data_IF_715392271346
#
_entry.id   IF_715392271346
#
_cell.length_a   1.000
_cell.length_b   1.000
_cell.length_c   1.000
_cell.angle_alpha   90.00
_cell.angle_beta   90.00
_cell.angle_gamma   90.00
#
_symmetry.space_group_name_H-M   'P 1'
#
loop_
_entity.id
_entity.type
_entity.pdbx_description
1 polymer ?
#
# COMPACT_ATOMS: atom_id res chain seq x y z
N UNK A 1 -6.66 15.92 16.11
CA UNK A 1 -6.76 15.47 14.94
C UNK A 1 -6.22 14.82 13.91
N UNK A 2 -6.17 13.80 13.50
CA UNK A 2 -5.26 12.92 12.33
C UNK A 2 -5.28 13.29 11.17
N UNK A 3 -5.24 14.19 11.05
CA UNK A 3 -5.17 15.01 9.23
C UNK A 3 -3.86 14.78 8.61
N UNK A 4 -3.90 14.10 7.39
CA UNK A 4 -2.91 13.32 6.42
C UNK A 4 -1.92 14.48 6.26
N UNK A 5 -2.39 15.62 6.04
CA UNK A 5 -1.44 16.82 5.19
C UNK A 5 -1.76 17.80 6.93
N UNK A 6 -0.89 18.10 7.58
CA UNK A 6 -1.46 19.21 8.78
C UNK A 6 -1.15 20.17 8.54
N UNK A 7 0.43 20.31 7.78
CA UNK A 7 1.24 21.13 7.58
C UNK A 7 1.56 21.66 6.15
N UNK A 8 1.01 22.74 5.83
CA UNK A 8 0.67 22.78 3.83
C UNK A 8 2.21 23.11 3.69
N UNK A 9 2.53 23.05 2.32
CA UNK A 9 3.72 22.85 1.66
C UNK A 9 4.69 21.97 1.58
N UNK A 10 6.21 22.31 1.86
CA UNK A 10 7.16 21.53 2.05
C UNK A 10 7.55 20.79 3.13
N UNK A 11 6.47 19.89 3.94
CA UNK A 11 6.08 19.22 4.68
C UNK A 11 5.87 17.80 4.89
N UNK A 12 6.23 17.08 5.20
CA UNK A 12 5.55 15.31 5.01
C UNK A 12 4.80 15.23 5.46
N UNK A 13 3.86 14.50 5.30
CA UNK A 13 2.44 14.38 5.33
C UNK A 13 2.54 12.72 6.09
N UNK A 14 1.42 12.61 6.62
CA UNK A 14 1.26 11.34 7.82
C UNK A 14 0.29 10.50 7.40
N UNK A 15 0.70 9.24 7.14
CA UNK A 15 0.50 7.68 6.60
C UNK A 15 -0.02 7.08 7.34
N UNK A 16 -0.61 5.48 7.21
CA UNK A 16 -1.03 4.42 7.53
C UNK A 16 -0.52 3.57 7.10
N UNK A 17 0.65 3.20 6.96
CA UNK A 17 1.13 2.16 5.76
C UNK A 17 0.87 0.53 6.48
N UNK A 18 -0.19 -0.22 5.85
CA UNK A 18 -0.54 -1.63 6.05
C UNK A 18 0.96 -2.73 5.91
N UNK A 19 0.96 -2.98 6.60
CA UNK A 19 1.86 -4.09 6.15
C UNK A 19 0.71 -5.51 6.33
N UNK A 20 1.45 -6.81 5.54
CA UNK A 20 0.44 -7.74 5.10
C UNK A 20 0.80 -8.65 4.32
N UNK A 21 0.39 -10.03 4.67
CA UNK A 21 0.78 -11.41 4.41
C UNK A 21 -0.17 -12.24 4.56
N UNK A 22 -0.61 -13.39 3.55
CA UNK A 22 -1.07 -14.46 3.80
C UNK A 22 -0.38 -15.89 3.83
N UNK A 23 -0.68 -16.56 4.30
CA UNK A 23 -0.12 -18.45 4.48
C UNK A 23 0.60 -18.29 2.97
N UNK A 24 0.40 -18.36 2.03
CA UNK A 24 0.64 -18.71 0.16
C UNK A 24 2.10 -17.38 0.30
N UNK A 25 1.84 -16.03 0.67
CA UNK A 25 3.10 -15.42 0.68
C UNK A 25 4.42 -15.58 1.66
N UNK A 26 3.97 -16.62 2.67
CA UNK A 26 5.12 -16.42 3.82
C UNK A 26 5.55 -17.68 3.83
N UNK A 27 4.86 -18.95 3.44
CA UNK A 27 4.90 -20.57 3.06
C UNK A 27 5.56 -20.86 1.84
N UNK A 28 5.01 -20.79 0.49
CA UNK A 28 5.19 -20.61 -0.52
C UNK A 28 6.07 -19.65 -1.19
N UNK A 29 5.75 -18.39 -1.06
CA UNK A 29 6.23 -17.34 -1.59
C UNK A 29 6.46 -17.32 -3.62
N UNK A 30 7.10 -16.53 -4.75
CA UNK A 30 7.47 -16.76 -5.34
C UNK A 30 6.74 -15.03 -6.28
N UNK A 31 7.67 -14.81 -7.15
CA UNK A 31 7.90 -13.41 -7.42
C UNK A 31 6.49 -13.04 -8.16
N UNK A 32 5.99 -14.19 -8.55
CA UNK A 32 4.77 -14.21 -9.61
C UNK A 32 3.52 -13.80 -8.58
N UNK A 33 3.88 -14.83 -7.66
CA UNK A 33 2.68 -14.42 -6.30
C UNK A 33 2.92 -13.04 -6.43
N UNK A 34 3.59 -12.33 -5.37
CA UNK A 34 3.62 -11.15 -5.27
C UNK A 34 2.95 -9.85 -6.62
N UNK A 35 3.72 -10.06 -7.27
CA UNK A 35 3.57 -9.52 -8.82
C UNK A 35 1.84 -9.58 -9.13
N UNK A 36 1.09 -10.60 -8.46
CA UNK A 36 -0.01 -11.05 -8.84
C UNK A 36 -1.02 -10.05 -8.34
N UNK A 37 -0.64 -10.30 -6.78
CA UNK A 37 -1.51 -9.53 -5.79
C UNK A 37 -1.12 -7.86 -5.88
N UNK A 38 0.11 -7.69 -6.21
CA UNK A 38 -0.06 -6.19 -6.52
C UNK A 38 -0.76 -5.55 -7.36
N UNK A 39 -0.35 -6.38 -8.82
CA UNK A 39 -1.33 -6.06 -9.86
C UNK A 39 -3.27 -5.84 -9.40
N UNK A 40 -3.39 -6.97 -8.36
CA UNK A 40 -5.11 -6.92 -8.74
C UNK A 40 -5.35 -5.56 -7.92
N UNK A 41 -4.04 -5.43 -6.99
CA UNK A 41 -4.23 -3.96 -5.70
C UNK A 41 -4.16 -2.49 -7.14
N UNK A 42 -4.03 -2.90 -8.19
CA UNK A 42 -3.36 -1.77 -9.42
C UNK A 42 -4.80 -1.93 -9.90
N UNK A 43 -5.46 -3.04 -10.37
CA UNK A 43 -7.27 -2.89 -10.77
C UNK A 43 -8.35 -2.63 -10.16
N UNK A 44 -8.15 -2.17 -8.91
CA UNK A 44 -9.02 -1.70 -7.50
C UNK A 44 -8.45 -1.02 -7.32
N UNK A 45 -8.03 0.38 -7.59
CA UNK A 45 -7.66 1.63 -7.01
C UNK A 45 -8.68 2.42 -6.20
N UNK A 46 -10.12 2.16 -6.79
CA UNK A 46 -11.08 2.69 -6.67
C UNK A 46 -11.34 2.74 -5.20
N UNK A 47 -11.85 1.15 -5.40
CA UNK A 47 -12.25 0.28 -3.45
C UNK A 47 -11.55 0.59 -2.58
N UNK A 48 -10.03 0.33 -2.92
CA UNK A 48 -9.13 0.98 -1.47
C UNK A 48 -9.32 2.67 -1.40
N UNK A 49 -8.69 3.50 -2.28
CA UNK A 49 -8.89 5.18 -2.08
C UNK A 49 -10.32 5.18 -1.34
N UNK A 50 -11.39 4.80 -1.44
CA UNK A 50 -12.79 5.28 -1.08
C UNK A 50 -12.77 4.59 0.72
N UNK A 51 -11.55 3.79 0.97
CA UNK A 51 -11.82 3.98 2.59
C UNK A 51 -10.62 4.01 3.17
N UNK A 52 -9.24 4.67 2.22
CA UNK A 52 -7.77 4.82 2.43
C UNK A 52 -8.05 6.23 2.80
N UNK A 53 -8.66 6.77 3.75
CA UNK A 53 -9.07 8.15 4.56
C UNK A 53 -9.61 9.20 3.78
N UNK A 54 -10.08 10.34 4.21
CA UNK A 54 -10.63 11.43 4.02
C UNK A 54 -9.00 12.56 3.62
N UNK A 55 -9.29 13.33 2.57
CA UNK A 55 -8.15 14.65 2.23
C UNK A 55 -6.92 14.17 1.73
N UNK A 56 -6.68 12.77 1.37
CA UNK A 56 -5.66 11.87 0.72
C UNK A 56 -4.95 12.24 -0.06
N UNK A 57 -5.37 13.18 -1.45
CA UNK A 57 -5.20 13.75 -2.10
C UNK A 57 -4.02 14.75 -1.79
N UNK A 58 -4.37 15.74 -0.70
CA UNK A 58 -3.58 16.51 0.13
C UNK A 58 -1.94 15.81 0.31
N UNK A 59 -2.28 14.57 0.72
CA UNK A 59 -0.99 13.68 1.00
C UNK A 59 -0.31 13.20 -0.09
N UNK A 60 -0.80 12.59 -1.12
CA UNK A 60 -0.07 11.54 -2.20
C UNK A 60 -0.07 12.52 -3.72
N UNK A 61 0.95 13.35 -3.34
CA UNK A 61 1.17 14.41 -4.27
C UNK A 61 2.21 13.43 -5.51
N UNK A 62 2.78 12.53 -4.84
CA UNK A 62 4.16 12.15 -5.84
C UNK A 62 5.53 12.40 -5.47
N UNK A 63 5.27 13.35 -4.06
CA UNK A 63 6.32 14.19 -3.29
C UNK A 63 6.25 13.53 -2.22
N UNK A 64 7.64 13.57 -1.36
CA UNK A 64 7.90 13.35 0.06
C UNK A 64 7.35 11.74 0.37
N UNK A 65 7.95 10.90 -0.36
CA UNK A 65 7.87 9.48 -0.37
C UNK A 65 6.95 8.75 -0.20
N UNK A 66 5.69 9.70 -1.06
CA UNK A 66 4.18 9.17 -1.45
C UNK A 66 4.18 9.00 -3.17
N UNK A 67 3.27 8.33 -3.40
CA UNK A 67 3.22 8.19 -4.59
C UNK A 67 1.52 9.42 -5.39
N UNK A 68 1.62 9.82 -6.23
CA UNK A 68 0.65 10.17 -6.26
C UNK A 68 -1.13 9.60 -6.62
N UNK A 69 -2.09 10.24 -6.14
CA UNK A 69 -3.53 9.47 -5.96
C UNK A 69 -4.13 8.94 -6.90
N UNK A 70 -3.67 9.52 -8.44
CA UNK A 70 -4.02 8.71 -9.74
C UNK A 70 -3.36 8.12 -9.94
N UNK A 71 -2.07 7.71 -10.05
CA UNK A 71 -1.28 6.64 -10.15
C UNK A 71 -0.96 5.35 -9.30
N UNK A 72 -0.62 4.42 -9.89
CA UNK A 72 -0.25 3.31 -9.03
C UNK A 72 0.69 2.77 -9.45
N UNK A 73 1.85 2.03 -8.45
CA UNK A 73 3.16 1.52 -8.80
C UNK A 73 3.54 1.06 -7.29
N UNK A 74 4.32 -0.54 -8.03
CA UNK A 74 5.19 -1.32 -6.82
C UNK A 74 6.28 -1.10 -7.00
N UNK A 75 7.01 -1.30 -6.20
CA UNK A 75 8.35 -1.90 -6.49
C UNK A 75 9.67 -1.97 -5.28
N UNK A 76 10.78 -3.06 -5.51
CA UNK A 76 11.31 -3.34 -4.14
C UNK A 76 12.04 -2.27 -3.84
N UNK A 77 11.91 -2.32 -2.59
CA UNK A 77 12.56 -0.73 -1.96
C UNK A 77 12.55 0.62 -2.07
N UNK A 78 11.21 0.42 -3.39
CA UNK A 78 10.50 1.78 -3.67
C UNK A 78 9.90 2.45 -2.47
N UNK A 79 10.04 3.49 -2.09
CA UNK A 79 9.67 4.68 -0.99
C UNK A 79 8.59 5.62 -1.63
N UNK A 80 8.57 5.78 -2.82
CA UNK A 80 8.05 6.25 -3.95
C UNK A 80 6.32 5.64 -4.25
N UNK A 81 6.75 4.60 -4.08
CA UNK A 81 5.58 3.60 -4.80
C UNK A 81 4.36 3.64 -3.75
N UNK A 82 3.29 2.86 -4.51
CA UNK A 82 1.94 2.49 -3.61
C UNK A 82 2.04 1.77 -2.99
N UNK A 83 2.54 0.30 -3.47
CA UNK A 83 3.33 -0.70 -2.58
C UNK A 83 4.47 -0.68 -2.66
N UNK A 84 5.19 -0.75 -1.34
CA UNK A 84 6.16 -1.42 -1.37
C UNK A 84 6.68 -2.79 -1.30
N UNK A 85 7.56 -3.68 -1.88
CA UNK A 85 8.25 -4.70 -1.54
C UNK A 85 9.08 -4.63 -0.91
N UNK A 86 9.33 -5.07 0.45
CA UNK A 86 10.84 -5.34 1.07
C UNK A 86 11.77 -5.53 0.51
N UNK A 87 12.92 -4.65 1.22
CA UNK A 87 14.38 -5.78 0.23
C UNK A 87 14.40 -6.98 0.82
N UNK A 88 13.87 -7.58 2.22
CA UNK A 88 13.73 -8.70 2.57
C UNK A 88 13.57 -10.04 1.93
N UNK A 89 12.00 -9.62 1.08
CA UNK A 89 11.26 -10.29 0.41
C UNK A 89 12.20 -11.09 -1.08
N UNK A 90 13.23 -10.30 -1.33
CA UNK A 90 13.72 -10.88 -2.40
C UNK A 90 14.49 -11.62 -1.85
N UNK A 91 15.23 -11.09 -0.94
CA UNK A 91 16.56 -12.12 -0.18
C UNK A 91 16.27 -12.97 0.22
N UNK A 92 15.10 -13.34 0.53
CA UNK A 92 14.50 -14.77 1.17
C UNK A 92 13.83 -15.27 0.87
N UNK A 93 13.87 -15.51 -0.81
CA UNK A 93 13.46 -16.50 -1.81
C UNK A 93 11.90 -15.89 -2.13
N UNK A 94 11.67 -14.59 -2.41
CA UNK A 94 10.24 -14.46 -2.27
C UNK A 94 9.32 -14.53 -1.42
N UNK A 95 9.65 -14.70 -0.45
CA UNK A 95 8.40 -14.64 0.73
C UNK A 95 8.44 -13.59 1.73
N UNK A 96 7.22 -13.40 2.50
CA UNK A 96 6.82 -12.61 3.35
C UNK A 96 5.69 -11.58 3.19
N UNK A 97 6.16 -10.25 3.01
CA UNK A 97 5.26 -9.02 2.80
C UNK A 97 5.17 -7.85 2.47
N UNK A 98 4.26 -7.61 1.69
CA UNK A 98 3.90 -6.39 1.18
C UNK A 98 3.44 -5.29 2.27
N UNK A 99 4.16 -4.03 1.63
CA UNK A 99 3.63 -2.29 2.86
C UNK A 99 2.78 -2.19 1.87
N UNK A 100 1.43 -1.46 1.72
CA UNK A 100 0.85 -0.55 0.78
C UNK A 100 0.55 0.60 2.05
N UNK A 101 1.29 1.56 1.24
CA UNK A 101 1.65 3.32 1.43
C UNK A 101 0.59 4.20 1.07
N UNK A 102 -0.71 3.93 0.54
CA UNK A 102 -1.76 4.60 0.48
C UNK A 102 -2.90 4.93 1.66
N UNK A 103 -2.96 4.37 2.67
CA UNK A 103 -3.60 4.64 3.64
C UNK A 103 -3.40 5.99 4.79
N UNK A 104 -4.20 6.65 4.46
CA UNK A 104 -4.24 7.92 5.66
C UNK A 104 -3.88 7.81 6.70
N UNK A 105 -3.32 9.02 7.28
CA UNK A 105 -3.21 8.42 8.75
C UNK A 105 -4.62 8.28 9.91
N UNK A 106 -5.65 9.40 8.89
CA UNK A 106 -7.29 9.47 9.67
C UNK A 106 -8.34 8.36 8.95
N UNK A 107 -7.65 7.03 8.39
CA UNK A 107 -8.04 5.80 7.67
C UNK A 107 -8.58 4.77 8.67
N UNK A 108 -9.28 4.64 8.76
CA UNK A 108 -10.54 3.34 9.79
C UNK A 108 -9.86 2.62 9.08
N UNK A 109 -8.95 1.55 10.31
CA UNK A 109 -8.03 0.07 10.10
C UNK A 109 -8.87 -1.22 9.82
N UNK A 110 -10.20 -1.37 10.57
CA UNK A 110 -11.28 -1.81 10.11
C UNK A 110 -11.68 -2.28 8.37
N UNK A 111 -11.88 -0.87 8.03
CA UNK A 111 -12.33 -0.76 6.31
C UNK A 111 -10.98 -1.14 6.04
N UNK A 112 -9.76 -0.62 6.15
CA UNK A 112 -8.76 -0.61 5.17
C UNK A 112 -8.01 -2.80 5.54
N UNK A 113 -8.06 -3.03 6.94
CA UNK A 113 -8.03 -4.11 6.94
C UNK A 113 -8.85 -5.28 5.97
N UNK A 114 -10.26 -4.71 6.08
CA UNK A 114 -11.08 -5.24 5.18
C UNK A 114 -10.90 -5.71 3.63
N UNK A 115 -10.81 -4.54 2.86
CA UNK A 115 -10.01 -4.39 1.59
C UNK A 115 -8.71 -4.72 1.40
N UNK A 116 -7.72 -4.66 1.91
CA UNK A 116 -6.82 -5.44 2.03
C UNK A 116 -6.60 -7.12 2.15
N UNK A 117 -7.70 -7.69 2.95
CA UNK A 117 -7.56 -8.91 2.53
C UNK A 117 -8.44 -9.68 1.45
N UNK A 118 -9.76 -8.51 1.08
CA UNK A 118 -10.76 -9.16 -0.22
C UNK A 118 -9.80 -8.95 -1.41
N UNK A 119 -8.71 -8.11 -1.71
CA UNK A 119 -8.11 -8.01 -2.88
C UNK A 119 -7.14 -9.00 -2.53
N UNK A 120 -6.61 -9.47 -1.32
CA UNK A 120 -5.71 -10.49 -1.71
C UNK A 120 -5.79 -11.95 -1.74
N UNK A 121 -7.57 -12.18 -1.52
CA UNK A 121 -7.78 -13.34 -1.32
C UNK A 121 -8.00 -13.50 -2.93
N UNK A 122 -8.52 -12.82 -3.72
CA UNK A 122 -8.96 -12.71 -4.86
C UNK A 122 -8.06 -13.51 -5.85
N UNK A 123 -6.76 -13.39 -5.58
CA UNK A 123 -5.27 -13.62 -6.14
C UNK A 123 -5.18 -15.34 -5.83
N UNK A 124 -5.66 -15.36 -4.45
CA UNK A 124 -5.00 -17.00 -3.84
C UNK A 124 -6.37 -17.67 -3.71
#
# INVERSE_FOLDING_TARGET
EYHPKPIKGDWNGSGMHANFSNGAMRDKGGKELFDSICEAFGRNIEKHMSVYGAHNEERLTGLHETQAIDQFSYGVSDRGASIRVPASVPTDGWVGRLEDRRPASNGDPYKIGAVIIETTKSVC
#
